data_IF_359433360937
#
_entry.id   IF_359433360937
#
_cell.length_a   1.000
_cell.length_b   1.000
_cell.length_c   1.000
_cell.angle_alpha   90.00
_cell.angle_beta   90.00
_cell.angle_gamma   90.00
#
_symmetry.space_group_name_H-M   'P 1'
#
loop_
_entity.id
_entity.type
_entity.pdbx_description
1 polymer ?
#
# COMPACT_ATOMS: atom_id res chain seq x y z
N UNK A 1 -14.18 5.61 -4.14
CA UNK A 1 -13.51 4.46 -4.15
C UNK A 1 -13.00 4.23 -3.14
N UNK A 2 -13.44 2.51 -2.79
CA UNK A 2 -13.08 1.64 -1.66
C UNK A 2 -12.11 1.56 -1.54
N UNK A 3 -11.09 1.79 0.05
CA UNK A 3 -9.68 1.16 -0.06
C UNK A 3 -9.95 0.49 1.12
N UNK A 4 -9.10 -0.95 1.16
CA UNK A 4 -9.21 -1.90 2.60
C UNK A 4 -7.93 -1.35 3.23
N UNK A 5 -8.64 -1.79 4.77
CA UNK A 5 -7.26 -1.57 5.58
C UNK A 5 -6.37 -2.66 5.27
N UNK A 6 -5.07 -2.13 5.38
CA UNK A 6 -4.47 -3.42 4.77
C UNK A 6 -4.40 -4.36 6.56
N UNK A 7 -3.89 -3.81 7.83
CA UNK A 7 -3.77 -3.90 9.02
C UNK A 7 -5.21 -4.92 9.57
N UNK A 8 -6.38 -4.40 8.86
CA UNK A 8 -7.43 -4.49 9.29
C UNK A 8 -8.69 -5.13 8.21
N UNK A 9 -9.17 -5.89 8.37
CA UNK A 9 -9.83 -6.58 7.56
C UNK A 9 -11.16 -6.09 7.46
N UNK A 10 -11.78 -5.67 7.74
CA UNK A 10 -13.40 -5.40 8.43
C UNK A 10 -13.23 -3.65 8.06
N UNK A 11 -11.71 -3.03 8.18
CA UNK A 11 -12.08 -1.91 7.84
C UNK A 11 -11.91 -1.23 6.45
N UNK A 12 -12.66 -0.47 6.01
CA UNK A 12 -12.63 0.39 4.91
C UNK A 12 -12.44 2.21 4.90
N UNK A 13 -11.91 3.06 3.66
CA UNK A 13 -11.78 3.84 3.34
C UNK A 13 -12.16 4.34 2.21
N UNK A 14 -13.42 5.24 2.47
CA UNK A 14 -13.92 5.83 1.16
C UNK A 14 -13.16 7.37 0.61
N UNK A 15 -12.41 7.02 -0.07
CA UNK A 15 -11.75 8.47 -1.20
C UNK A 15 -12.52 9.42 -1.60
N UNK A 16 -13.73 8.56 -1.69
CA UNK A 16 -14.32 10.03 -2.39
C UNK A 16 -14.86 10.79 -1.64
N UNK A 17 -15.66 10.21 -0.21
CA UNK A 17 -15.87 10.88 0.91
C UNK A 17 -15.13 11.25 2.02
N UNK A 18 -13.56 11.01 1.92
CA UNK A 18 -13.10 10.90 2.99
C UNK A 18 -13.37 10.62 4.04
N UNK A 19 -14.34 9.16 4.05
CA UNK A 19 -14.30 8.53 5.52
C UNK A 19 -13.98 7.11 5.70
N UNK A 20 -13.31 6.98 6.65
CA UNK A 20 -13.03 5.66 7.01
C UNK A 20 -14.84 5.04 7.89
N UNK A 21 -14.37 3.77 7.97
CA UNK A 21 -15.56 3.46 8.53
C UNK A 21 -15.49 1.48 8.37
N UNK A 22 -16.41 0.82 9.51
CA UNK A 22 -16.49 -0.80 9.33
C UNK A 22 -17.45 -1.30 8.53
N UNK A 23 -17.58 -2.49 7.58
CA UNK A 23 -18.73 -3.10 7.19
C UNK A 23 -17.62 -4.70 7.13
N UNK A 24 -18.74 -5.55 7.03
CA UNK A 24 -18.67 -6.81 6.88
C UNK A 24 -19.26 -7.71 5.74
N UNK A 25 -19.80 -7.03 5.07
CA UNK A 25 -20.19 -7.56 3.94
C UNK A 25 -19.23 -7.41 2.70
N UNK A 26 -17.96 -7.62 3.18
CA UNK A 26 -16.96 -7.59 2.32
C UNK A 26 -17.28 -6.88 1.42
N UNK A 27 -17.50 -5.66 0.95
CA UNK A 27 -17.71 -5.01 -0.34
C UNK A 27 -15.96 -5.28 -1.43
N UNK A 28 -16.71 -4.77 -2.93
CA UNK A 28 -15.45 -4.61 -3.94
C UNK A 28 -14.38 -3.50 -3.67
N UNK A 29 -13.52 -4.00 -3.25
CA UNK A 29 -12.64 -2.70 -3.15
C UNK A 29 -12.08 -2.77 -3.94
N UNK A 30 -10.80 -1.42 -4.37
CA UNK A 30 -10.14 -0.74 -5.60
C UNK A 30 -8.84 -0.48 -5.41
N UNK A 31 -8.25 -0.93 -3.85
CA UNK A 31 -7.16 -0.99 -3.65
C UNK A 31 -6.92 -1.25 -1.82
N UNK A 32 -5.86 -1.21 -1.51
CA UNK A 32 -5.51 -1.05 0.29
C UNK A 32 -4.96 0.04 0.45
N UNK A 33 -5.11 0.39 2.00
CA UNK A 33 -4.63 1.58 2.33
C UNK A 33 -3.52 1.32 4.00
N UNK A 34 -2.90 2.27 4.48
CA UNK A 34 -2.17 2.30 5.72
C UNK A 34 -2.48 3.16 6.10
N UNK A 35 -2.53 3.92 7.37
CA UNK A 35 -1.84 4.99 8.04
C UNK A 35 -0.36 4.92 8.53
N UNK A 36 0.38 5.81 7.97
CA UNK A 36 1.57 5.78 8.79
C UNK A 36 2.14 6.76 9.04
N UNK A 37 2.50 7.05 10.38
CA UNK A 37 2.64 8.17 11.02
C UNK A 37 1.48 9.51 10.75
N UNK A 38 0.27 8.77 11.25
CA UNK A 38 -0.96 9.43 10.56
C UNK A 38 -1.17 10.17 9.66
N UNK A 39 -0.45 9.80 8.07
CA UNK A 39 -1.07 9.98 7.11
C UNK A 39 -0.69 8.63 5.97
N UNK A 40 -2.30 9.17 5.07
CA UNK A 40 -2.71 8.29 4.70
C UNK A 40 -1.67 7.75 3.55
N UNK A 41 -1.57 6.39 3.16
CA UNK A 41 -0.60 5.71 2.57
C UNK A 41 -1.34 4.67 1.53
N UNK A 42 -1.58 4.64 0.12
CA UNK A 42 -2.57 4.04 -0.41
C UNK A 42 -2.29 3.20 -1.79
N UNK A 43 -2.37 2.08 -2.22
CA UNK A 43 -2.22 1.56 -3.34
C UNK A 43 -3.38 1.33 -4.23
N UNK A 44 -3.68 2.10 -4.92
CA UNK A 44 -5.13 1.43 -5.85
C UNK A 44 -5.10 1.34 -7.26
N UNK A 45 -6.46 1.26 -7.73
CA UNK A 45 -6.76 0.85 -9.40
C UNK A 45 -7.93 1.15 -9.60
N UNK A 46 -7.20 2.40 -10.57
CA UNK A 46 -8.41 3.30 -11.62
C UNK A 46 -8.33 3.36 -13.11
N UNK A 47 -9.07 2.87 -13.63
CA UNK A 47 -8.91 3.25 -15.13
C UNK A 47 -8.06 2.10 -15.66
N UNK A 48 -8.16 1.33 -15.09
CA UNK A 48 -6.86 0.16 -15.25
C UNK A 48 -5.84 0.75 -15.28
N UNK A 49 -5.10 1.40 -14.32
CA UNK A 49 -3.69 2.19 -14.09
C UNK A 49 -3.84 2.01 -12.92
N UNK A 50 -2.42 1.36 -12.21
CA UNK A 50 -1.76 0.94 -11.01
C UNK A 50 -1.72 2.79 -10.75
N UNK A 51 -2.08 3.40 -8.84
CA UNK A 51 -2.16 4.42 -8.46
C UNK A 51 -1.65 3.99 -7.10
N UNK A 52 -0.23 5.12 -6.51
CA UNK A 52 -0.02 5.38 -5.36
C UNK A 52 -0.09 6.90 -4.23
N UNK A 53 -0.85 6.55 -3.68
CA UNK A 53 -0.68 7.95 -2.45
C UNK A 53 0.07 7.73 -1.62
N UNK A 54 0.23 9.22 -1.28
CA UNK A 54 1.07 9.70 -0.19
C UNK A 54 0.24 10.81 0.92
N UNK A 55 -0.35 11.00 1.50
CA UNK A 55 -0.50 12.13 2.08
C UNK A 55 -1.89 12.70 1.02
N UNK A 56 -1.45 13.73 0.68
CA UNK A 56 -1.91 14.60 -0.72
C UNK A 56 -1.16 14.46 -2.26
N UNK A 57 -0.39 13.80 -2.41
CA UNK A 57 -0.21 13.04 -3.51
C UNK A 57 -0.49 11.79 -3.70
N UNK A 58 -0.62 11.98 -5.32
CA UNK A 58 -1.04 10.97 -6.31
C UNK A 58 -0.26 10.51 -7.40
N UNK A 59 0.49 9.40 -7.44
CA UNK A 59 1.31 9.12 -8.57
C UNK A 59 0.80 7.73 -9.26
N UNK A 60 0.68 8.08 -10.19
CA UNK A 60 0.77 7.52 -11.47
C UNK A 60 1.49 5.87 -11.34
N UNK A 61 1.62 4.33 -11.06
CA UNK A 61 2.69 3.95 -11.19
C UNK A 61 3.21 3.40 -12.66
N UNK A 62 4.23 3.44 -13.16
CA UNK A 62 4.59 3.06 -14.82
C UNK A 62 5.88 2.32 -14.68
N UNK A 63 5.97 2.47 -15.97
CA UNK A 63 7.70 1.54 -15.95
C UNK A 63 8.64 2.13 -15.55
N UNK A 64 8.70 3.63 -15.60
CA UNK A 64 9.90 4.32 -14.50
C UNK A 64 9.96 4.28 -12.89
N UNK A 65 8.92 4.01 -12.59
CA UNK A 65 8.35 3.95 -11.18
C UNK A 65 8.99 2.93 -10.48
N UNK A 66 9.71 3.02 -9.46
CA UNK A 66 10.51 2.00 -8.46
C UNK A 66 10.32 2.39 -7.01
N UNK A 67 10.15 1.69 -5.86
CA UNK A 67 10.74 1.72 -4.76
C UNK A 67 11.59 0.87 -3.99
N UNK A 68 12.38 2.26 -3.35
CA UNK A 68 13.83 1.79 -2.41
C UNK A 68 13.36 1.66 -0.73
N UNK A 69 13.79 0.74 -0.27
CA UNK A 69 13.46 0.25 1.05
C UNK A 69 14.90 0.04 1.63
N UNK A 70 15.22 0.89 2.49
CA UNK A 70 16.00 1.38 3.45
C UNK A 70 16.07 1.09 5.09
N UNK A 71 16.82 -0.15 5.53
CA UNK A 71 17.07 0.00 6.89
C UNK A 71 17.60 1.40 7.78
N UNK A 72 17.47 1.68 8.53
CA UNK A 72 17.99 2.85 9.29
C UNK A 72 18.58 2.43 10.45
N UNK A 73 17.58 2.14 11.30
CA UNK A 73 18.18 1.46 12.65
C UNK A 73 17.01 0.52 12.61
N UNK A 74 17.19 -0.50 14.28
CA UNK A 74 16.79 -1.68 14.58
C UNK A 74 15.21 -1.92 14.30
N UNK A 75 14.45 -0.64 14.07
CA UNK A 75 12.66 -0.58 13.97
C UNK A 75 12.72 0.43 12.98
N UNK A 76 13.65 1.46 12.33
CA UNK A 76 13.08 2.65 11.44
C UNK A 76 13.74 2.06 10.16
N UNK A 77 12.54 2.72 9.18
CA UNK A 77 13.32 2.63 7.59
C UNK A 77 12.78 3.61 7.10
N UNK A 78 12.98 3.39 6.24
CA UNK A 78 13.31 4.53 4.96
C UNK A 78 12.31 3.89 3.73
N UNK A 79 10.93 4.46 3.21
CA UNK A 79 10.51 4.14 2.10
C UNK A 79 10.51 5.56 0.94
N UNK A 80 11.11 4.81 0.12
CA UNK A 80 11.53 6.05 -1.24
C UNK A 80 11.04 5.57 -2.30
N UNK A 81 10.19 6.27 -3.15
CA UNK A 81 9.30 6.24 -4.24
C UNK A 81 10.09 6.92 -5.13
N UNK A 82 10.54 6.71 -6.45
CA UNK A 82 11.60 7.19 -7.57
C UNK A 82 11.19 7.07 -8.98
N UNK A 83 10.91 8.00 -9.66
CA UNK A 83 10.51 8.06 -11.18
C UNK A 83 11.96 8.44 -11.86
N UNK A 84 12.72 7.37 -12.46
CA UNK A 84 13.85 7.20 -12.94
C UNK A 84 14.84 7.17 -11.85
N UNK A 85 15.14 8.94 -11.85
CA UNK A 85 16.42 9.33 -10.40
C UNK A 85 15.80 10.05 -9.68
N UNK A 86 14.58 10.51 -9.98
CA UNK A 86 14.03 11.58 -9.38
C UNK A 86 13.38 10.92 -8.35
N UNK A 87 13.37 11.39 -6.84
CA UNK A 87 12.45 11.48 -5.26
C UNK A 87 11.12 12.03 -5.47
N UNK A 88 10.02 10.96 -5.82
CA UNK A 88 8.85 11.47 -5.60
C UNK A 88 8.02 11.41 -4.07
N UNK A 89 8.53 10.97 -3.92
CA UNK A 89 7.80 10.60 -2.58
C UNK A 89 9.32 9.82 -1.53
N UNK A 90 9.53 10.54 -0.60
CA UNK A 90 9.94 10.12 0.52
C UNK A 90 9.54 10.55 2.39
N UNK A 91 9.75 8.82 2.84
CA UNK A 91 9.35 9.00 4.10
C UNK A 91 9.93 8.01 5.55
N UNK A 92 9.95 8.77 6.37
CA UNK A 92 10.50 7.69 7.56
C UNK A 92 9.36 7.02 8.44
N UNK A 93 9.87 5.62 8.37
CA UNK A 93 8.77 5.13 9.58
C UNK A 93 8.98 4.12 10.52
N UNK A 94 8.64 3.74 11.70
CA UNK A 94 9.10 2.67 12.47
C UNK A 94 7.92 1.60 12.43
N UNK A 95 8.25 0.27 12.17
CA UNK A 95 7.67 -0.74 12.47
C UNK A 95 7.22 -0.85 14.15
N UNK A 96 5.84 -1.03 14.70
CA UNK A 96 5.53 -1.42 15.86
C UNK A 96 7.03 -2.57 16.46
N UNK A 97 7.33 -2.42 17.67
CA UNK A 97 8.47 -3.10 18.53
C UNK A 97 7.49 -4.84 18.72
N UNK A 98 6.45 -5.27 18.10
CA UNK A 98 5.61 -5.94 18.51
C UNK A 98 5.53 -7.27 17.68
N UNK A 99 6.07 -8.76 18.59
CA UNK A 99 6.17 -9.93 17.87
C UNK A 99 4.70 -10.76 18.26
N UNK A 100 3.48 -9.95 18.01
CA UNK A 100 2.03 -10.33 17.65
C UNK A 100 2.01 -10.54 16.25
N UNK A 101 1.54 -11.56 15.77
CA UNK A 101 1.23 -12.01 14.26
C UNK A 101 -0.15 -12.39 14.63
N UNK A 102 -1.27 -11.49 14.10
CA UNK A 102 -2.52 -11.58 14.27
C UNK A 102 -2.57 -10.66 12.73
N UNK A 103 -2.31 -10.93 11.22
CA UNK A 103 -2.49 -9.93 9.89
C UNK A 103 -3.67 -10.90 9.43
N UNK A 104 -4.77 -10.24 8.98
CA UNK A 104 -5.66 -10.97 7.85
C UNK A 104 -5.33 -11.56 7.21
N UNK A 105 -4.26 -11.84 6.83
CA UNK A 105 -3.51 -12.34 5.58
C UNK A 105 -2.65 -13.43 5.18
N UNK A 106 -3.54 -14.63 6.49
CA UNK A 106 -3.21 -16.23 5.93
C UNK A 106 -3.13 -16.95 4.71
N UNK A 107 -3.28 -16.23 3.58
CA UNK A 107 -3.39 -16.17 2.02
C UNK A 107 -2.55 -15.35 1.53
N UNK A 108 -0.92 -14.35 2.01
CA UNK A 108 -0.40 -13.93 1.29
C UNK A 108 0.52 -14.60 1.63
N UNK A 109 1.62 -15.36 1.29
CA UNK A 109 2.48 -16.34 1.77
C UNK A 109 3.59 -15.60 2.19
N UNK A 110 3.85 -16.55 3.45
CA UNK A 110 4.68 -15.91 4.54
C UNK A 110 5.71 -15.13 4.45
N UNK A 111 6.13 -14.29 3.39
CA UNK A 111 7.23 -13.51 2.72
C UNK A 111 6.71 -11.95 2.95
N UNK A 112 5.45 -11.09 3.23
CA UNK A 112 4.44 -10.11 2.85
C UNK A 112 3.93 -9.54 3.97
N UNK A 113 4.81 -9.82 5.37
CA UNK A 113 4.27 -9.10 6.50
C UNK A 113 4.69 -7.93 6.98
N UNK A 114 5.13 -6.72 5.66
CA UNK A 114 5.11 -5.25 6.21
C UNK A 114 4.18 -4.44 4.91
N UNK A 115 3.91 -3.58 4.96
CA UNK A 115 3.21 -2.92 3.86
C UNK A 115 4.09 -2.00 2.80
N UNK A 116 5.41 -1.91 3.45
CA UNK A 116 6.42 -1.44 2.70
C UNK A 116 6.97 -2.19 1.25
N UNK A 117 6.41 -3.88 2.21
CA UNK A 117 7.46 -4.87 0.97
C UNK A 117 6.16 -5.44 0.32
N UNK A 118 5.28 -5.26 0.65
CA UNK A 118 3.97 -5.31 -0.62
C UNK A 118 3.82 -3.95 -0.60
N UNK A 119 3.88 -3.19 -0.73
CA UNK A 119 4.27 -1.88 -2.26
C UNK A 119 4.84 -1.84 -2.47
N UNK A 120 6.56 -2.12 -2.57
CA UNK A 120 7.59 -2.67 -3.14
C UNK A 120 7.56 -3.81 -4.06
N UNK A 121 7.31 -4.89 -3.25
CA UNK A 121 6.86 -5.99 -4.37
C UNK A 121 5.82 -6.17 -5.48
N UNK A 122 4.97 -4.90 -5.25
CA UNK A 122 4.02 -4.77 -6.03
C UNK A 122 4.45 -3.69 -7.05
N UNK A 123 5.23 -2.16 -6.41
CA UNK A 123 5.53 -1.57 -7.82
C UNK A 123 6.90 -2.08 -8.53
N UNK A 124 7.81 -2.53 -7.73
CA UNK A 124 8.63 -3.37 -8.79
C UNK A 124 8.96 -3.73 -9.31
N UNK A 125 7.65 -5.30 -9.45
CA UNK A 125 7.23 -6.29 -10.04
C UNK A 125 6.04 -6.08 -10.95
N UNK A 126 6.63 -5.81 -12.39
CA UNK A 126 5.36 -5.94 -13.67
C UNK A 126 4.85 -6.97 -13.65
N UNK A 127 5.33 -8.12 -12.97
CA UNK A 127 4.11 -9.21 -13.28
C UNK A 127 3.10 -9.12 -12.13
N UNK A 128 3.24 -8.88 -10.96
CA UNK A 128 2.26 -8.41 -9.43
C UNK A 128 1.63 -6.76 -9.52
N UNK A 129 2.40 -5.90 -10.52
CA UNK A 129 1.24 -4.52 -10.83
C UNK A 129 0.77 -5.28 -11.73
N UNK A 130 0.06 -5.90 -12.86
CA UNK A 130 -0.77 -6.29 -13.88
C UNK A 130 -1.57 -7.70 -12.85
N UNK A 131 -1.20 -8.35 -12.20
CA UNK A 131 -1.94 -9.32 -11.54
C UNK A 131 -2.60 -7.69 -10.27
N UNK A 132 -2.45 -7.35 -9.62
CA UNK A 132 -3.35 -6.35 -8.81
C UNK A 132 -4.01 -5.92 -9.52
N UNK A 133 -3.79 -5.36 -10.94
CA UNK A 133 -4.70 -4.37 -11.85
C UNK A 133 -5.91 -5.36 -12.22
N UNK A 134 -5.02 -6.50 -12.51
CA UNK A 134 -6.53 -7.86 -12.66
C UNK A 134 -7.56 -7.96 -11.74
N UNK A 135 -6.56 -8.52 -10.94
CA UNK A 135 -7.68 -8.97 -9.45
C UNK A 135 -8.67 -7.82 -8.71
N UNK A 136 -8.10 -6.49 -8.66
CA UNK A 136 -9.25 -5.76 -8.95
C UNK A 136 -10.07 -5.18 -9.64
N UNK A 137 -10.42 -5.41 -11.02
CA UNK A 137 -11.22 -5.33 -12.38
C UNK A 137 -12.34 -6.26 -11.95
N UNK A 138 -11.78 -7.66 -11.85
CA UNK A 138 -12.82 -8.90 -11.59
C UNK A 138 -13.46 -8.60 -10.31
#
# INVERSE_FOLDING_TARGET
>A
MLLRNFDVAKKYFDYNRNKEFEDTSNPQIKGWYKYINNVLSALFVKDNQLYFIYGNDTVMISNSHHVLLKTRDNNSYEFTLLDGFEILTQFYYQLPNFSFNFAPFEYLDDEDNSWEEYVAKVINDKQRQVNFVKNLME
#
